data_IF_689613332021
#
_entry.id   IF_689613332021
#
_cell.length_a   1.000
_cell.length_b   1.000
_cell.length_c   1.000
_cell.angle_alpha   90.00
_cell.angle_beta   90.00
_cell.angle_gamma   90.00
#
_symmetry.space_group_name_H-M   'P 1'
#
loop_
_entity.id
_entity.type
_entity.pdbx_description
1 polymer ?
#
# COMPACT_ATOMS: atom_id res chain seq x y z
N UNK A 1 10.00 19.34 2.47
CA UNK A 1 10.04 17.66 2.03
C UNK A 1 8.81 17.34 2.57
N UNK A 2 7.85 17.29 1.89
CA UNK A 2 6.39 16.50 1.97
C UNK A 2 6.97 14.84 1.64
N UNK A 3 6.56 13.98 3.17
CA UNK A 3 6.96 12.58 3.08
C UNK A 3 5.05 11.88 2.59
N UNK A 4 5.00 11.19 1.62
CA UNK A 4 4.10 10.34 1.15
C UNK A 4 4.20 8.72 1.60
N UNK A 5 3.17 7.96 1.52
CA UNK A 5 3.42 6.59 2.10
C UNK A 5 2.62 6.07 1.58
N UNK A 6 2.37 5.04 1.58
CA UNK A 6 0.90 3.57 1.35
C UNK A 6 0.49 3.97 2.71
N UNK A 7 0.99 4.00 3.39
CA UNK A 7 0.72 3.61 5.13
C UNK A 7 0.90 4.67 5.96
N UNK A 8 1.96 5.85 5.83
CA UNK A 8 1.71 7.12 6.73
C UNK A 8 2.75 8.14 5.99
N UNK A 9 1.75 9.32 6.19
CA UNK A 9 2.47 10.54 5.50
C UNK A 9 1.46 11.68 5.15
N UNK A 10 1.19 12.37 4.06
CA UNK A 10 0.56 13.35 3.64
C UNK A 10 -1.00 12.72 3.14
N UNK A 11 -0.92 11.26 3.42
CA UNK A 11 -1.74 10.11 3.12
C UNK A 11 -1.47 8.89 3.17
N UNK A 12 -2.39 7.96 2.55
CA UNK A 12 -1.90 6.61 2.59
C UNK A 12 -2.80 5.71 1.23
N UNK A 13 -2.92 4.83 0.97
CA UNK A 13 -3.80 4.17 0.14
C UNK A 13 -3.91 2.45 1.22
N UNK A 14 -4.84 2.17 1.28
CA UNK A 14 -5.01 0.76 2.13
C UNK A 14 -6.47 -0.20 1.63
N UNK A 15 -5.97 -1.33 1.12
CA UNK A 15 -7.24 -2.17 0.76
C UNK A 15 -7.85 -2.17 2.03
N UNK A 16 -7.47 -2.90 3.31
CA UNK A 16 -8.46 -3.37 4.02
C UNK A 16 -9.02 -2.53 4.90
N UNK A 17 -10.47 -2.57 4.86
CA UNK A 17 -11.18 -1.90 5.49
C UNK A 17 -10.95 -1.26 6.82
N UNK A 18 -10.69 -2.32 8.17
CA UNK A 18 -10.40 -2.19 9.10
C UNK A 18 -9.00 -1.86 9.36
N UNK A 19 -8.31 -2.30 8.86
CA UNK A 19 -6.71 -1.49 9.02
C UNK A 19 -7.17 0.08 8.85
N UNK A 20 -7.92 0.79 7.84
CA UNK A 20 -8.66 1.57 7.43
C UNK A 20 -8.77 2.57 8.46
N UNK A 21 -9.80 1.92 9.26
CA UNK A 21 -10.75 2.43 10.70
C UNK A 21 -9.97 3.03 11.63
N UNK A 22 -8.51 1.69 11.58
CA UNK A 22 -7.70 1.84 12.59
C UNK A 22 -6.50 3.03 12.64
N UNK A 23 -6.69 3.34 11.05
CA UNK A 23 -5.34 4.44 10.96
C UNK A 23 -6.45 5.54 10.91
N UNK A 24 -7.38 5.97 10.52
CA UNK A 24 -8.54 7.17 11.03
C UNK A 24 -8.38 7.24 12.50
N UNK A 25 -8.74 6.33 13.26
CA UNK A 25 -8.90 6.36 14.63
C UNK A 25 -7.25 7.57 14.94
N UNK A 26 -6.42 7.14 15.09
CA UNK A 26 -4.97 7.06 15.12
C UNK A 26 -3.98 8.57 14.07
N UNK A 27 -4.41 8.56 13.36
CA UNK A 27 -4.07 10.02 12.56
C UNK A 27 -4.90 10.97 11.50
N UNK A 28 -4.81 11.52 11.37
CA UNK A 28 -5.17 13.05 10.47
C UNK A 28 -5.20 13.32 9.02
N UNK A 29 -4.53 12.04 8.89
CA UNK A 29 -3.93 11.83 7.46
C UNK A 29 -4.88 11.29 6.30
N UNK A 30 -5.44 11.71 5.61
CA UNK A 30 -6.32 11.35 4.59
C UNK A 30 -5.94 10.03 4.18
N UNK A 31 -6.67 8.78 3.94
CA UNK A 31 -6.51 7.44 3.93
C UNK A 31 -7.49 7.32 2.62
N UNK A 32 -7.07 6.53 1.50
CA UNK A 32 -7.66 6.10 0.33
C UNK A 32 -7.90 5.09 0.70
N UNK A 33 -9.76 4.50 1.10
CA UNK A 33 -9.86 2.81 0.80
C UNK A 33 -9.87 2.09 -0.40
N UNK A 34 -8.68 1.83 -0.88
CA UNK A 34 -9.07 1.03 -2.57
C UNK A 34 -8.11 0.21 -2.68
N UNK A 35 -7.99 -0.84 -3.59
CA UNK A 35 -6.74 -1.05 -4.43
C UNK A 35 -6.45 -0.49 -4.96
N UNK A 36 -4.58 -0.29 -4.80
CA UNK A 36 -3.61 0.35 -5.45
C UNK A 36 -3.58 0.70 -6.46
N UNK A 37 -3.96 -1.08 -7.39
CA UNK A 37 -3.77 -1.08 -8.74
C UNK A 37 -4.97 -0.29 -9.65
N UNK A 38 -5.95 0.21 -8.52
CA UNK A 38 -7.59 0.50 -9.10
C UNK A 38 -7.22 2.64 -9.19
N UNK A 39 -6.37 2.50 -8.59
CA UNK A 39 -5.99 4.32 -8.16
C UNK A 39 -5.35 5.22 -8.79
N UNK A 40 -6.24 6.08 -9.78
CA UNK A 40 -4.99 7.06 -10.23
C UNK A 40 -4.42 7.88 -10.00
N UNK A 41 -3.23 7.17 -9.96
CA UNK A 41 -1.67 8.12 -9.09
C UNK A 41 -1.57 9.43 -10.03
N UNK A 42 -1.94 9.98 -10.69
CA UNK A 42 -1.63 11.29 -11.62
C UNK A 42 -2.80 12.23 -10.62
N UNK A 43 -3.76 11.54 -10.15
CA UNK A 43 -4.58 12.60 -9.49
C UNK A 43 -4.13 13.14 -7.64
N UNK A 44 -3.04 12.20 -7.39
CA UNK A 44 -2.57 12.26 -6.32
C UNK A 44 -1.33 13.66 -5.91
N UNK A 45 -1.10 14.09 -4.76
CA UNK A 45 -0.52 15.42 -4.41
C UNK A 45 0.71 14.80 -4.68
N UNK A 46 2.02 16.01 -5.15
CA UNK A 46 3.32 15.53 -5.54
C UNK A 46 3.82 15.39 -3.67
N UNK A 47 4.28 14.27 -3.72
CA UNK A 47 5.47 14.05 -2.69
C UNK A 47 6.55 13.78 -2.99
N UNK A 48 7.58 14.13 -2.25
CA UNK A 48 9.28 13.88 -2.00
C UNK A 48 9.79 12.60 -1.93
N UNK A 49 8.69 11.88 -1.11
CA UNK A 49 9.45 10.46 -0.58
C UNK A 49 8.32 9.19 -0.46
N UNK A 50 8.25 8.16 -1.00
CA UNK A 50 6.98 7.01 -1.06
C UNK A 50 7.64 5.76 0.18
N UNK A 51 7.00 5.32 1.28
CA UNK A 51 7.21 4.35 1.69
C UNK A 51 6.31 3.47 1.37
N UNK A 52 6.66 2.10 0.92
CA UNK A 52 5.65 1.40 1.22
C UNK A 52 6.03 -0.74 1.75
N UNK A 53 4.79 -0.67 2.06
CA UNK A 53 5.35 -2.19 2.78
C UNK A 53 4.21 -3.20 1.86
N UNK A 54 4.56 -3.78 1.63
CA UNK A 54 4.16 -4.66 0.32
C UNK A 54 4.25 -6.23 1.08
N UNK A 55 2.78 -6.67 0.70
CA UNK A 55 2.91 -7.98 1.32
C UNK A 55 3.89 -8.86 0.75
N UNK A 56 3.96 -9.55 2.19
CA UNK A 56 5.22 -10.17 2.38
C UNK A 56 5.05 -11.95 2.02
N UNK A 57 3.63 -12.48 2.24
CA UNK A 57 3.63 -13.20 2.16
C UNK A 57 4.04 -14.33 1.08
N UNK A 58 4.39 -14.34 -0.37
CA UNK A 58 4.72 -14.75 -1.21
C UNK A 58 6.04 -15.19 -1.13
N UNK A 59 7.25 -14.83 -0.29
CA UNK A 59 8.56 -14.67 -0.06
C UNK A 59 8.76 -14.67 1.22
N UNK A 60 7.95 -14.98 1.99
CA UNK A 60 8.09 -15.03 3.59
C UNK A 60 8.37 -17.23 3.68
N UNK A 61 9.17 -17.41 4.67
CA UNK A 61 9.54 -18.49 5.24
C UNK A 61 8.43 -19.28 5.84
N UNK A 62 7.75 -18.63 6.13
CA UNK A 62 5.97 -19.12 6.55
C UNK A 62 4.97 -19.52 5.65
N UNK A 63 5.56 -18.98 4.11
CA UNK A 63 4.94 -19.07 3.40
C UNK A 63 5.19 -19.83 2.44
N UNK A 64 4.23 -20.04 1.35
CA UNK A 64 4.26 -21.04 0.02
C UNK A 64 5.72 -20.61 -0.61
N UNK A 65 6.48 -19.15 -0.06
CA UNK A 65 7.33 -18.91 -1.25
C UNK A 65 7.25 -19.09 -2.26
N UNK A 66 6.26 -19.05 -3.33
CA UNK A 66 5.77 -18.56 -5.01
C UNK A 66 6.03 -17.25 -5.57
N UNK A 67 7.02 -16.51 -4.61
CA UNK A 67 6.99 -15.24 -4.89
C UNK A 67 6.71 -14.36 -5.44
N UNK A 68 7.17 -14.13 -7.28
CA UNK A 68 6.27 -13.74 -8.42
C UNK A 68 5.14 -14.29 -8.94
N UNK A 69 5.17 -16.06 -8.80
CA UNK A 69 4.30 -16.75 -9.09
C UNK A 69 3.14 -16.74 -8.45
N UNK A 70 2.85 -15.70 -7.37
CA UNK A 70 2.04 -16.32 -6.09
C UNK A 70 0.48 -15.18 -6.88
N UNK A 71 -0.51 -16.14 -7.08
CA UNK A 71 -1.56 -15.40 -8.06
C UNK A 71 -2.31 -14.90 -6.93
N UNK A 72 -1.89 -15.29 -5.27
CA UNK A 72 -2.63 -14.46 -4.39
C UNK A 72 -2.86 -13.15 -4.00
N UNK A 73 -2.15 -12.63 -4.71
CA UNK A 73 -1.64 -11.25 -4.51
C UNK A 73 -0.47 -10.57 -3.71
N UNK A 74 0.03 -11.40 -3.61
CA UNK A 74 1.39 -11.57 -2.97
C UNK A 74 2.73 -11.32 -4.31
N UNK A 75 2.35 -11.39 -5.53
CA UNK A 75 3.52 -11.58 -6.75
C UNK A 75 4.00 -9.92 -7.29
N UNK A 76 3.92 -9.38 -6.46
CA UNK A 76 5.21 -7.88 -6.90
C UNK A 76 3.96 -7.16 -7.80
N UNK A 77 2.99 -7.82 -8.09
CA UNK A 77 2.37 -7.41 -9.41
C UNK A 77 1.77 -5.60 -9.70
N UNK A 78 2.34 -4.71 -8.69
CA UNK A 78 1.87 -3.31 -8.54
C UNK A 78 2.79 -2.39 -8.66
N UNK A 79 3.84 -2.90 -8.60
CA UNK A 79 5.30 -2.21 -8.84
C UNK A 79 5.99 -1.65 -9.96
N UNK A 80 4.91 -2.27 -11.17
CA UNK A 80 4.77 -1.46 -12.90
C UNK A 80 4.47 -0.03 -12.53
N UNK A 81 5.30 1.18 -11.60
CA UNK A 81 5.39 2.60 -12.12
C UNK A 81 6.20 2.96 -13.27
#
# INVERSE_FOLDING_TARGET
MKIGSLFAGIGGIELDSKACITYKANHKHKIINNDLAKVDLKNLSKIDILTAGFPCQAFSVAGYRKGFKDEGGGGMSFLKF
#
